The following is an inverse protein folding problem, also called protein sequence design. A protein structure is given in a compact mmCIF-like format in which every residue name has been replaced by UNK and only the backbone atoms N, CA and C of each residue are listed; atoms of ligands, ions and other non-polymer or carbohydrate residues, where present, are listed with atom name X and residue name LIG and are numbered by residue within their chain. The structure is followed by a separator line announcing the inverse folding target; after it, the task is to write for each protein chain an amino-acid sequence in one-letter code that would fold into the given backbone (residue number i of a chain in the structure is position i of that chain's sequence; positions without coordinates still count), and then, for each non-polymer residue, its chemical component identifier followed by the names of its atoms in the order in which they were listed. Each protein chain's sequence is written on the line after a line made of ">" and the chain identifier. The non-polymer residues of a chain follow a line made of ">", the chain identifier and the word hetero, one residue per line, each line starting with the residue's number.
data_IF_819022555981
#
_entry.id   IF_819022555981
#
_cell.length_a   1.000
_cell.length_b   1.000
_cell.length_c   1.000
_cell.angle_alpha   90.00
_cell.angle_beta   90.00
_cell.angle_gamma   90.00
#
_symmetry.space_group_name_H-M   'P 1'
#
loop_
_entity.id
_entity.type
_entity.pdbx_description
1 polymer ?
#
# COMPACT_ATOMS: atom_id res chain seq x y z
N UNK A 1 45.22 -2.78 -6.65
CA UNK A 1 43.94 -2.47 -6.11
C UNK A 1 43.36 -1.74 -7.56
N UNK A 2 43.86 -1.13 -8.26
CA UNK A 2 42.94 -0.77 -9.59
C UNK A 2 42.67 -1.57 -10.64
N UNK A 3 43.71 -2.66 -10.64
CA UNK A 3 43.15 -3.72 -11.22
C UNK A 3 42.21 -4.75 -10.84
N UNK A 4 42.11 -4.75 -9.39
CA UNK A 4 40.85 -5.76 -8.81
C UNK A 4 39.56 -4.71 -9.07
N UNK A 5 39.49 -3.18 -8.66
CA UNK A 5 38.40 -2.20 -9.44
C UNK A 5 37.80 -2.45 -10.52
N UNK A 6 38.73 -2.28 -11.43
CA UNK A 6 38.53 -2.68 -12.55
C UNK A 6 38.11 -3.92 -13.29
N UNK A 7 38.40 -5.31 -12.47
CA UNK A 7 37.93 -6.66 -12.99
C UNK A 7 36.32 -6.68 -11.87
N UNK A 8 36.04 -5.74 -10.90
CA UNK A 8 35.14 -6.01 -10.04
C UNK A 8 33.97 -5.16 -10.65
N UNK A 9 34.06 -4.16 -11.74
CA UNK A 9 33.19 -3.12 -12.14
C UNK A 9 33.63 -3.65 -13.80
N UNK A 10 34.49 -4.96 -14.33
CA UNK A 10 33.42 -5.51 -15.53
C UNK A 10 32.86 -6.46 -14.76
N UNK A 11 32.92 -7.35 -13.89
CA UNK A 11 32.33 -8.19 -13.67
C UNK A 11 30.67 -7.40 -12.99
N UNK A 12 30.33 -6.46 -12.10
CA UNK A 12 29.51 -5.61 -12.04
C UNK A 12 28.76 -5.17 -13.50
N UNK A 13 29.45 -4.99 -14.39
CA UNK A 13 29.15 -4.43 -15.87
C UNK A 13 28.43 -5.69 -16.83
N UNK A 14 28.77 -6.46 -16.68
CA UNK A 14 28.83 -7.91 -17.35
C UNK A 14 27.63 -8.45 -16.39
N UNK A 15 27.65 -8.68 -15.37
CA UNK A 15 26.13 -8.41 -14.25
C UNK A 15 25.11 -8.00 -14.55
N UNK A 16 25.11 -6.50 -15.39
CA UNK A 16 24.15 -5.65 -15.74
C UNK A 16 23.39 -6.11 -17.28
N UNK A 17 24.60 -6.73 -18.24
CA UNK A 17 24.29 -6.68 -19.45
C UNK A 17 23.79 -7.94 -19.74
N UNK A 18 23.78 -9.20 -18.97
CA UNK A 18 23.00 -10.22 -18.69
C UNK A 18 21.53 -10.53 -18.82
N UNK A 19 20.52 -9.55 -18.00
CA UNK A 19 19.65 -9.80 -17.36
C UNK A 19 18.34 -8.78 -18.03
N UNK A 20 17.39 -9.19 -18.24
CA UNK A 20 16.28 -8.55 -18.97
C UNK A 20 15.91 -8.22 -18.10
N UNK A 21 16.03 -6.57 -17.97
CA UNK A 21 15.29 -5.77 -17.52
C UNK A 21 13.54 -4.86 -17.23
N UNK A 22 13.22 -6.04 -18.68
CA UNK A 22 11.78 -5.48 -19.27
C UNK A 22 10.90 -6.91 -19.65
N UNK A 23 10.18 -7.54 -19.37
CA UNK A 23 9.98 -8.77 -19.50
C UNK A 23 8.26 -8.50 -20.52
N UNK A 24 8.23 -7.29 -20.80
CA UNK A 24 7.41 -6.59 -21.95
C UNK A 24 6.75 -6.14 -21.26
N UNK A 25 5.23 -5.59 -22.30
CA UNK A 25 4.49 -4.58 -21.86
C UNK A 25 3.20 -5.47 -21.42
N UNK A 26 2.78 -6.31 -21.20
CA UNK A 26 2.01 -7.50 -20.82
C UNK A 26 2.46 -7.43 -19.12
N UNK A 27 3.86 -6.75 -19.25
CA UNK A 27 4.13 -6.86 -16.77
C UNK A 27 3.47 -5.79 -16.75
N UNK A 28 3.64 -4.42 -17.45
CA UNK A 28 3.24 -3.14 -16.92
C UNK A 28 1.92 -3.15 -16.30
N UNK A 29 0.60 -3.09 -16.66
CA UNK A 29 -0.54 -4.04 -15.73
C UNK A 29 -0.32 -4.01 -14.49
N UNK A 30 0.48 -5.27 -14.14
CA UNK A 30 1.27 -5.98 -13.11
C UNK A 30 1.97 -4.95 -11.97
N UNK A 31 3.15 -4.69 -12.56
CA UNK A 31 3.48 -3.63 -12.15
C UNK A 31 3.20 -2.18 -11.48
N UNK A 32 1.80 -1.57 -12.32
CA UNK A 32 1.40 -0.81 -12.08
C UNK A 32 0.76 -0.80 -10.95
N UNK A 33 -0.11 -2.00 -11.01
CA UNK A 33 -1.13 -2.48 -9.79
C UNK A 33 -0.23 -2.15 -8.13
N UNK A 34 1.03 -2.74 -8.45
CA UNK A 34 1.64 -2.86 -7.30
C UNK A 34 2.63 -1.25 -7.06
N UNK A 35 2.76 -1.04 -7.82
CA UNK A 35 3.46 0.42 -7.33
C UNK A 35 2.13 1.50 -6.57
N UNK A 36 1.09 1.55 -7.80
CA UNK A 36 -0.22 2.46 -7.05
C UNK A 36 -0.60 1.73 -5.69
N UNK A 37 -0.31 0.30 -5.09
CA UNK A 37 -0.22 -0.44 -3.70
C UNK A 37 0.39 0.19 -3.02
N UNK A 38 1.79 0.02 -3.32
CA UNK A 38 2.92 0.91 -2.53
C UNK A 38 2.97 2.36 -2.24
N UNK A 39 1.99 3.03 -2.83
CA UNK A 39 2.01 4.91 -2.56
C UNK A 39 0.47 5.07 -1.93
N UNK A 40 0.05 3.45 -1.17
CA UNK A 40 -1.55 4.64 -1.12
C UNK A 40 -0.77 4.10 0.47
N UNK A 41 -1.31 5.42 1.19
CA UNK A 41 -1.52 6.10 2.25
C UNK A 41 -2.32 7.02 2.85
N UNK A 42 -3.70 7.47 1.82
CA UNK A 42 -4.54 7.95 2.13
C UNK A 42 -5.49 8.23 3.50
N UNK A 43 -5.75 6.90 3.42
CA UNK A 43 -6.27 6.69 4.97
C UNK A 43 -5.82 7.08 6.40
N UNK A 44 -4.39 7.11 6.64
CA UNK A 44 -3.50 8.09 7.54
C UNK A 44 -3.26 9.48 7.20
N UNK A 45 -3.77 9.80 5.68
CA UNK A 45 -3.24 11.50 5.63
C UNK A 45 -3.38 12.43 6.62
N UNK A 46 -4.98 11.99 6.43
CA UNK A 46 -6.28 13.06 7.86
C UNK A 46 -5.43 13.39 9.36
N UNK A 47 -5.86 11.92 9.49
CA UNK A 47 -5.77 11.51 11.57
C UNK A 47 -4.12 11.86 11.01
N UNK A 48 -3.35 11.93 10.70
CA UNK A 48 -1.27 12.53 10.67
C UNK A 48 -1.80 14.00 10.39
N UNK A 49 -2.47 14.45 9.23
CA UNK A 49 -2.51 16.48 9.53
C UNK A 49 -3.25 16.85 10.65
N UNK A 50 -4.37 16.22 11.23
CA UNK A 50 -4.88 16.70 12.71
C UNK A 50 -3.96 16.69 13.91
N UNK A 51 -2.79 15.55 13.68
CA UNK A 51 -2.25 15.48 14.98
C UNK A 51 -0.84 16.26 14.48
N UNK A 52 -0.30 17.14 13.36
CA UNK A 52 0.45 17.64 13.56
C UNK A 52 0.91 19.03 13.73
N UNK A 53 1.46 19.28 14.81
CA UNK A 53 1.70 21.03 15.55
C UNK A 53 1.45 22.05 14.89
N UNK A 54 2.33 21.63 13.32
CA UNK A 54 2.03 22.83 12.38
C UNK A 54 1.51 22.45 10.90
N UNK A 55 0.09 22.28 11.17
CA UNK A 55 -0.82 22.19 9.95
C UNK A 55 -0.09 22.17 8.16
N UNK A 56 -0.02 23.95 8.18
CA UNK A 56 0.56 24.81 7.32
C UNK A 56 1.70 24.00 6.14
N UNK A 57 2.67 22.70 7.23
CA UNK A 57 4.00 22.17 6.59
C UNK A 57 3.52 21.27 6.03
N UNK A 58 2.56 20.56 6.10
CA UNK A 58 1.39 19.21 5.84
C UNK A 58 2.16 18.63 4.95
N UNK A 59 2.04 19.46 3.41
CA UNK A 59 2.04 19.18 1.93
C UNK A 59 3.73 19.38 2.08
N UNK A 60 4.53 20.08 2.49
CA UNK A 60 6.44 19.72 2.45
C UNK A 60 6.14 18.97 2.60
N UNK A 61 6.25 18.37 4.19
CA UNK A 61 6.68 17.49 5.17
C UNK A 61 5.83 16.01 3.98
N UNK A 62 4.80 16.24 3.54
CA UNK A 62 4.61 14.84 2.65
C UNK A 62 5.30 14.58 1.14
N UNK A 63 5.28 15.66 0.53
CA UNK A 63 6.24 15.85 -0.79
C UNK A 63 7.87 15.53 -0.59
N UNK A 64 8.45 15.33 1.08
CA UNK A 64 9.53 15.17 0.82
C UNK A 64 9.58 13.68 1.20
N UNK A 65 8.31 13.61 2.06
CA UNK A 65 7.86 11.77 2.29
C UNK A 65 8.03 11.00 0.81
N UNK A 66 6.91 11.79 0.33
CA UNK A 66 6.86 11.08 -1.20
C UNK A 66 8.15 10.60 -2.22
N UNK A 67 9.10 11.56 -1.71
CA UNK A 67 10.55 11.62 -2.44
C UNK A 67 11.23 10.38 -1.81
N UNK A 68 11.65 10.77 -0.32
CA UNK A 68 12.34 9.57 0.35
C UNK A 68 11.44 8.26 -0.19
N UNK A 69 10.46 7.45 -0.25
CA UNK A 69 10.05 6.27 -0.07
C UNK A 69 10.17 6.08 -1.66
N UNK A 70 9.86 7.02 -2.77
CA UNK A 70 10.30 6.81 -4.21
C UNK A 70 11.77 6.46 -4.25
N UNK A 71 12.37 7.17 -4.13
CA UNK A 71 14.16 6.76 -4.39
C UNK A 71 14.54 5.51 -3.20
N UNK A 72 13.72 4.98 -2.11
CA UNK A 72 13.94 3.99 -1.30
C UNK A 72 13.41 2.76 -2.36
N UNK A 73 12.44 2.91 -3.00
CA UNK A 73 11.33 1.72 -3.90
C UNK A 73 12.60 1.49 -4.92
N UNK A 74 12.57 2.70 -5.39
CA UNK A 74 13.39 2.47 -7.07
C UNK A 74 15.22 1.34 -6.77
N UNK A 75 15.88 1.93 -5.33
CA UNK A 75 17.16 1.53 -4.90
C UNK A 75 16.88 0.15 -4.92
N UNK A 76 15.55 0.27 -4.04
CA UNK A 76 15.98 -1.53 -3.43
C UNK A 76 14.46 -2.73 -4.66
N UNK A 77 13.83 -2.15 -5.45
CA UNK A 77 13.98 -2.74 -6.56
C UNK A 77 15.19 -2.81 -7.38
N UNK A 78 15.88 -2.11 -7.67
CA UNK A 78 17.45 -2.52 -8.71
C UNK A 78 18.17 -2.99 -7.86
N UNK A 79 18.35 -2.95 -6.55
CA UNK A 79 19.44 -4.19 -6.22
C UNK A 79 19.24 -5.27 -5.90
N UNK A 80 17.59 -5.37 -5.53
CA UNK A 80 16.39 -6.66 -5.67
C UNK A 80 16.62 -7.70 -6.66
N UNK A 81 16.64 -7.01 -7.46
CA UNK A 81 16.47 -7.32 -9.01
C UNK A 81 17.79 -8.03 -9.72
N UNK A 82 18.91 -6.99 -9.53
CA UNK A 82 20.23 -7.09 -9.65
C UNK A 82 20.81 -8.55 -8.66
N UNK A 83 20.28 -8.92 -7.65
CA UNK A 83 20.85 -9.84 -6.83
C UNK A 83 20.73 -11.61 -7.29
N UNK A 84 19.23 -11.31 -7.57
CA UNK A 84 18.13 -12.79 -7.36
C UNK A 84 17.77 -12.94 -9.40
N UNK A 85 17.95 -11.58 -9.92
CA UNK A 85 17.12 -11.48 -11.47
C UNK A 85 15.97 -12.28 -12.12
N UNK A 86 15.92 -13.39 -12.83
CA UNK A 86 14.43 -13.89 -13.46
C UNK A 86 13.99 -14.58 -12.15
N UNK A 87 14.97 -14.89 -11.17
CA UNK A 87 14.11 -15.58 -10.07
C UNK A 87 13.87 -15.01 -8.42
N UNK A 88 13.57 -13.83 -8.44
CA UNK A 88 12.80 -12.77 -8.15
C UNK A 88 11.61 -13.05 -7.68
N UNK A 89 11.45 -13.86 -6.56
CA UNK A 89 9.76 -14.07 -5.48
C UNK A 89 9.29 -12.72 -5.59
N UNK A 90 8.28 -12.76 -5.52
CA UNK A 90 7.23 -11.71 -4.91
C UNK A 90 7.54 -11.21 -3.47
N UNK A 91 7.91 -11.97 -2.91
CA UNK A 91 8.32 -11.66 -1.37
C UNK A 91 9.47 -11.82 -1.40
N UNK A 92 10.72 -11.05 -1.50
CA UNK A 92 12.46 -11.09 -1.40
C UNK A 92 12.85 -11.27 -0.63
N UNK A 93 12.50 -11.58 0.45
CA UNK A 93 12.61 -12.30 1.69
C UNK A 93 13.05 -13.81 2.04
N UNK A 94 11.74 -14.30 0.78
CA UNK A 94 12.10 -15.79 0.63
C UNK A 94 13.23 -16.36 -0.50
N UNK A 95 13.94 -14.95 -0.78
CA UNK A 95 14.79 -15.24 -1.46
C UNK A 95 16.11 -15.10 -1.16
N UNK A 96 16.32 -14.82 0.05
CA UNK A 96 17.32 -14.98 1.39
C UNK A 96 17.46 -16.41 1.19
N UNK A 97 18.93 -16.45 1.67
CA UNK A 97 19.75 -17.94 2.14
C UNK A 97 19.41 -18.10 3.33
N UNK A 98 19.64 -19.24 4.27
CA UNK A 98 19.25 -19.68 5.28
C UNK A 98 20.94 -19.81 5.81
N UNK A 99 21.14 -18.51 6.36
CA UNK A 99 22.00 -18.02 7.55
C UNK A 99 21.84 -17.16 8.44
N UNK A 100 22.45 -17.18 9.46
CA UNK A 100 22.11 -16.11 10.48
C UNK A 100 22.06 -14.71 10.01
N UNK A 101 22.61 -14.02 9.18
CA UNK A 101 22.59 -12.84 8.70
C UNK A 101 21.02 -12.64 8.22
N UNK A 102 20.62 -13.27 7.56
CA UNK A 102 19.05 -13.68 6.55
C UNK A 102 18.00 -14.06 7.63
N UNK A 103 18.31 -14.17 8.90
CA UNK A 103 17.95 -14.69 9.69
C UNK A 103 17.07 -13.66 10.42
N UNK A 104 18.34 -12.59 10.79
CA UNK A 104 18.29 -11.48 11.21
C UNK A 104 17.37 -10.39 11.15
N UNK A 105 17.55 -10.47 9.06
CA UNK A 105 16.57 -9.77 8.58
C UNK A 105 15.01 -9.88 8.80
N UNK A 106 15.04 -11.53 8.72
CA UNK A 106 13.22 -11.86 8.74
C UNK A 106 12.87 -11.58 9.89
N UNK A 107 13.93 -11.34 11.53
CA UNK A 107 13.11 -11.42 12.79
C UNK A 107 12.86 -9.32 12.68
N UNK A 108 13.78 -9.07 12.02
CA UNK A 108 13.67 -7.52 12.38
C UNK A 108 12.33 -6.70 11.46
N UNK A 109 12.49 -7.84 10.56
CA UNK A 109 11.02 -7.08 9.62
C UNK A 109 9.58 -8.06 10.29
N UNK A 110 9.80 -8.84 11.07
CA UNK A 110 8.40 -9.34 11.72
C UNK A 110 8.74 -8.55 13.02
N UNK A 111 9.30 -7.90 13.72
CA UNK A 111 9.27 -7.01 14.62
C UNK A 111 8.81 -5.77 14.25
N UNK A 112 9.31 -5.08 13.36
CA UNK A 112 8.58 -3.87 12.14
C UNK A 112 7.11 -4.16 11.77
N UNK A 113 7.05 -4.99 11.10
CA UNK A 113 5.28 -5.23 10.97
C UNK A 113 4.47 -5.85 12.40
N UNK A 114 5.11 -6.04 13.26
CA UNK A 114 3.95 -6.02 14.84
C UNK A 114 4.19 -4.78 15.11
N UNK A 115 4.81 -3.62 14.76
CA UNK A 115 4.43 -2.23 15.49
C UNK A 115 3.93 -2.00 14.11
N UNK A 116 3.58 -1.70 13.43
CA UNK A 116 3.37 -1.18 12.43
C UNK A 116 1.47 -1.78 11.90
N UNK A 117 1.46 -2.93 12.19
CA UNK A 117 -0.17 -3.11 12.07
C UNK A 117 -1.44 -2.67 13.38
N UNK A 118 -0.64 -2.24 14.51
CA UNK A 118 -1.69 -1.73 15.52
C UNK A 118 -1.48 0.15 15.00
N UNK A 119 -0.57 0.77 14.27
CA UNK A 119 -0.63 2.05 13.53
C UNK A 119 -1.82 1.80 12.44
N UNK A 120 -1.56 0.97 11.59
CA UNK A 120 -2.46 1.41 10.14
C UNK A 120 -3.93 0.46 11.03
N UNK A 121 -4.52 -0.28 12.03
CA UNK A 121 -5.13 -0.80 12.26
C UNK A 121 -6.38 0.58 12.97
N UNK A 122 -5.27 1.44 13.68
CA UNK A 122 -6.27 2.49 14.63
C UNK A 122 -7.52 3.65 13.88
N UNK A 123 -6.93 3.48 12.61
CA UNK A 123 -7.96 4.19 12.00
C UNK A 123 -9.82 3.64 11.59
N UNK A 124 -9.16 2.60 11.36
CA UNK A 124 -10.08 1.23 11.19
C UNK A 124 -11.32 1.00 12.23
N UNK A 125 -10.32 0.81 13.77
CA UNK A 125 -11.11 0.75 14.84
C UNK A 125 -11.68 2.00 14.90
N UNK A 126 -11.33 3.17 14.92
CA UNK A 126 -12.19 4.41 15.49
C UNK A 126 -13.12 4.40 14.64
N UNK A 127 -13.53 4.71 13.02
CA UNK A 127 -14.76 4.28 12.51
C UNK A 127 -15.82 3.51 12.67
N UNK A 128 -15.01 2.17 13.10
CA UNK A 128 -16.23 1.17 13.87
C UNK A 128 -16.35 1.19 15.14
N UNK A 129 -15.50 1.73 15.65
CA UNK A 129 -16.07 1.67 17.18
C UNK A 129 -17.67 3.03 17.36
N UNK A 130 -16.81 4.10 16.13
CA UNK A 130 -18.14 5.46 15.97
C UNK A 130 -19.50 4.84 15.63
N UNK A 131 -19.21 3.87 14.66
CA UNK A 131 -20.02 3.29 13.75
C UNK A 131 -21.03 2.26 15.34
N UNK A 132 -20.15 1.41 15.73
CA UNK A 132 -20.96 0.79 16.54
C UNK A 132 -21.44 1.41 17.84
N UNK A 133 -21.14 2.77 18.22
CA UNK A 133 -20.97 3.85 19.60
C UNK A 133 -22.45 4.09 19.29
N UNK A 134 -22.99 4.71 17.62
CA UNK A 134 -24.27 5.38 17.05
C UNK A 134 -25.22 3.97 17.06
N UNK A 135 -24.84 2.96 17.27
CA UNK A 135 -25.52 1.59 16.42
C UNK A 135 -26.93 1.95 18.23
N UNK A 136 -28.26 1.98 17.45
CA UNK A 136 -28.92 2.40 18.89
C UNK A 136 -29.10 1.30 19.81
N UNK A 137 -29.40 -0.46 19.50
CA UNK A 137 -29.00 -1.66 20.02
C UNK A 137 -27.76 -1.55 21.42
N UNK A 138 -26.60 -1.26 20.66
CA UNK A 138 -25.44 -1.24 21.31
C UNK A 138 -25.68 0.17 22.41
N UNK A 139 -25.86 1.08 22.31
CA UNK A 139 -26.15 2.08 23.14
C UNK A 139 -27.34 1.57 24.46
N UNK A 140 -28.21 0.94 23.63
CA UNK A 140 -29.30 0.17 24.62
C UNK A 140 -29.00 -0.79 25.88
N UNK A 141 -27.50 -1.27 25.00
CA UNK A 141 -27.04 -2.15 25.99
C UNK A 141 -25.91 -1.81 27.39
N UNK A 142 -25.14 -0.81 26.88
CA UNK A 142 -24.13 0.29 27.52
C UNK A 142 -24.70 0.94 28.29
N UNK A 143 -26.36 1.51 28.14
CA UNK A 143 -26.71 2.04 29.21
C UNK A 143 -27.45 1.27 30.75
N UNK A 144 -27.05 -0.22 30.69
CA UNK A 144 -27.33 -1.29 31.43
C UNK A 144 -26.29 -1.64 31.83
N UNK A 145 -24.96 -1.56 32.11
CA UNK A 145 -23.62 -1.80 32.45
C UNK A 145 -22.86 -1.38 31.56
N UNK A 146 -21.90 -0.66 32.35
CA UNK A 146 -20.25 0.30 32.16
C UNK A 146 -19.59 -1.22 31.23
N UNK A 147 -19.69 -1.82 32.09
CA UNK A 147 -18.68 -3.12 31.53
C UNK A 147 -18.56 -3.85 30.35
N UNK A 148 -19.71 -3.79 29.80
CA UNK A 148 -20.60 -4.09 28.50
C UNK A 148 -20.31 -3.32 27.46
N UNK A 149 -19.84 -2.32 27.81
CA UNK A 149 -19.21 -1.07 26.76
C UNK A 149 -17.92 -1.73 26.05
N UNK A 150 -16.97 -1.61 27.55
CA UNK A 150 -15.43 -2.31 27.23
C UNK A 150 -15.35 -4.02 26.65
N UNK A 151 -16.00 -4.75 26.96
CA UNK A 151 -15.95 -6.03 26.05
C UNK A 151 -16.55 -6.13 24.86
N UNK A 152 -17.85 -5.46 24.80
CA UNK A 152 -18.35 -5.25 23.30
C UNK A 152 -17.08 -4.16 22.23
N UNK A 153 -16.38 -3.38 22.46
CA UNK A 153 -15.53 -2.87 22.16
C UNK A 153 -14.08 -3.95 21.49
N UNK A 154 -13.71 -4.61 22.95
CA UNK A 154 -13.09 -5.19 22.91
C UNK A 154 -13.16 -6.39 21.48
N UNK A 155 -13.97 -7.07 21.80
CA UNK A 155 -14.62 -8.17 21.11
C UNK A 155 -14.87 -7.76 19.76
N UNK A 156 -15.16 -6.16 19.49
CA UNK A 156 -15.02 -5.85 17.94
C UNK A 156 -13.54 -5.98 17.19
N UNK A 157 -12.91 -5.61 17.96
CA UNK A 157 -11.44 -5.48 17.94
C UNK A 157 -11.11 -6.71 17.62
N UNK A 158 -10.80 -7.58 18.41
CA UNK A 158 -10.50 -9.07 17.96
C UNK A 158 -11.18 -9.39 17.07
N UNK A 159 -12.54 -9.50 16.80
CA UNK A 159 -13.08 -9.40 15.31
C UNK A 159 -12.78 -9.09 14.22
N UNK A 160 -12.20 -7.82 13.71
CA UNK A 160 -11.59 -7.74 12.90
C UNK A 160 -10.46 -8.16 12.84
N UNK A 161 -9.43 -8.28 14.07
CA UNK A 161 -8.16 -9.43 13.77
C UNK A 161 -8.35 -10.33 13.29
N UNK A 162 -9.04 -11.61 13.69
CA UNK A 162 -9.73 -12.54 13.17
C UNK A 162 -10.24 -12.88 11.94
N UNK A 163 -10.86 -11.84 11.21
CA UNK A 163 -11.07 -11.64 9.91
C UNK A 163 -9.74 -11.39 8.84
N UNK A 164 -9.23 -10.61 9.16
CA UNK A 164 -7.91 -10.52 8.61
C UNK A 164 -6.96 -11.24 8.56
N UNK A 165 -6.70 -12.03 9.93
CA UNK A 165 -5.72 -13.39 10.00
C UNK A 165 -6.49 -14.51 9.16
N UNK A 166 -7.83 -14.91 9.29
CA UNK A 166 -8.22 -16.01 8.29
C UNK A 166 -8.38 -15.22 6.49
N UNK A 167 -8.46 -13.84 5.95
CA UNK A 167 -8.26 -14.18 4.93
C UNK A 167 -6.70 -14.05 4.77
N UNK A 168 -6.27 -13.74 5.44
CA UNK A 168 -3.75 -13.76 5.35
C UNK A 168 -3.75 -15.09 4.90
N UNK A 169 -4.75 -16.14 5.88
CA UNK A 169 -4.45 -17.70 5.30
C UNK A 169 -4.85 -18.43 4.42
N UNK A 170 -5.58 -17.65 3.40
CA UNK A 170 -6.45 -18.09 2.17
C UNK A 170 -5.59 -17.18 0.93
N UNK A 171 -4.77 -16.61 1.43
CA UNK A 171 -4.04 -16.02 -0.16
C UNK A 171 -2.81 -16.62 -0.70
N UNK A 172 -2.65 -17.29 -1.33
CA UNK A 172 -1.72 -18.25 -1.90
C UNK A 172 -0.16 -17.15 -2.66
N UNK A 173 -0.85 -16.28 -3.31
CA UNK A 173 0.15 -15.69 -4.36
C UNK A 173 0.29 -13.97 -4.22
N UNK A 174 0.95 -13.72 -2.94
CA UNK A 174 1.27 -12.42 -2.32
C UNK A 174 1.07 -11.75 -3.87
N UNK A 175 1.79 -11.32 -4.64
CA UNK A 175 2.26 -10.34 -5.90
C UNK A 175 1.07 -9.98 -6.33
N UNK A 176 0.34 -11.36 -6.83
CA UNK A 176 -0.97 -11.01 -7.59
C UNK A 176 -2.40 -10.58 -6.25
N UNK A 177 -2.00 -10.81 -5.59
CA UNK A 177 -2.52 -10.03 -4.02
C UNK A 177 -2.89 -8.13 -4.28
N UNK A 178 -1.58 -7.79 -4.16
CA UNK A 178 -1.33 -6.53 -3.76
C UNK A 178 -1.42 -6.01 -5.58
N UNK A 179 -1.14 -6.45 -6.63
CA UNK A 179 -1.17 -6.02 -7.79
C UNK A 179 -3.27 -6.18 -8.05
N UNK A 180 -3.64 -7.22 -7.79
CA UNK A 180 -5.15 -6.65 -7.38
C UNK A 180 -5.72 -5.70 -6.68
N UNK A 181 -5.49 -5.76 -5.48
CA UNK A 181 -5.87 -4.73 -3.98
C UNK A 181 -5.43 -3.08 -4.78
N UNK A 182 -4.10 -3.19 -5.21
CA UNK A 182 -3.63 -1.69 -5.63
C UNK A 182 -4.70 -1.19 -7.16
N UNK A 183 -4.84 -2.19 -8.02
CA UNK A 183 -5.15 -1.80 -9.32
C UNK A 183 -6.72 -1.59 -8.98
N UNK A 184 -7.41 -1.82 -7.97
CA UNK A 184 -8.66 -1.82 -7.45
C UNK A 184 -9.22 -0.56 -6.85
N UNK A 185 -8.66 -1.28 -5.23
CA UNK A 185 -9.20 -0.08 -4.22
C UNK A 185 -8.77 1.21 -4.46
N UNK A 186 -7.11 0.77 -3.91
CA UNK A 186 -6.15 1.82 -4.08
C UNK A 186 -6.49 2.82 -5.64
N UNK A 187 -6.70 2.41 -6.61
CA UNK A 187 -6.95 3.02 -7.59
C UNK A 187 -8.46 3.44 -7.61
N UNK A 188 -9.39 2.80 -7.03
CA UNK A 188 -10.73 4.00 -7.09
C UNK A 188 -10.34 4.78 -5.85
N UNK A 189 -9.75 4.70 -4.87
CA UNK A 189 -9.59 5.56 -3.82
C UNK A 189 -9.05 6.98 -4.24
N UNK A 190 -7.47 6.43 -4.88
CA UNK A 190 -6.74 7.20 -5.47
C UNK A 190 -6.70 8.73 -6.33
N UNK A 191 -7.46 7.93 -7.04
CA UNK A 191 -8.17 8.56 -8.60
C UNK A 191 -9.69 9.05 -8.60
N UNK A 192 -10.54 7.94 -8.40
CA UNK A 192 -12.20 8.05 -8.60
C UNK A 192 -12.32 9.16 -7.49
N UNK A 193 -12.42 8.69 -6.19
CA UNK A 193 -12.67 9.53 -5.26
C UNK A 193 -12.63 10.72 -5.06
N UNK A 194 -11.28 11.02 -5.25
CA UNK A 194 -11.22 12.93 -5.34
C UNK A 194 -11.62 13.33 -6.32
N UNK A 195 -11.62 12.60 -7.68
CA UNK A 195 -12.18 12.96 -9.11
C UNK A 195 -13.62 13.77 -8.59
N UNK A 196 -14.68 12.63 -7.81
CA UNK A 196 -15.72 12.64 -7.79
C UNK A 196 -15.93 13.64 -6.71
N UNK A 197 -15.26 14.15 -5.39
CA UNK A 197 -15.24 14.96 -4.84
C UNK A 197 -15.17 16.42 -5.35
N UNK A 198 -13.91 16.55 -6.22
CA UNK A 198 -13.69 18.05 -6.53
C UNK A 198 -15.07 17.97 -7.50
N UNK A 199 -15.30 17.41 -8.56
CA UNK A 199 -16.84 17.53 -9.34
C UNK A 199 -18.02 17.83 -8.83
N UNK A 200 -18.39 17.25 -7.22
CA UNK A 200 -19.40 17.33 -6.66
C UNK A 200 -19.76 18.35 -5.79
N UNK A 201 -18.12 19.06 -5.31
CA UNK A 201 -18.85 19.93 -4.17
C UNK A 201 -18.21 21.55 -5.30
N UNK A 202 -17.40 21.44 -6.03
CA UNK A 202 -16.69 22.48 -6.65
C UNK A 202 -17.34 22.50 -8.27
N UNK A 203 -18.30 21.77 -8.67
CA UNK A 203 -18.48 21.55 -10.00
C UNK A 203 -19.08 22.62 -10.62
N UNK A 204 -19.87 23.54 -10.02
CA UNK A 204 -20.68 24.66 -9.91
C UNK A 204 -20.02 25.85 -10.69
N UNK A 205 -18.69 25.84 -9.92
CA UNK A 205 -17.94 26.89 -10.00
C UNK A 205 -16.52 26.74 -10.91
N UNK A 206 -16.43 25.13 -11.62
CA UNK A 206 -15.36 24.65 -12.35
C UNK A 206 -15.19 25.23 -13.55
N UNK A 207 -13.45 25.94 -14.35
CA UNK A 207 -13.12 26.20 -15.71
C UNK A 207 -14.17 24.84 -16.50
N UNK A 208 -14.10 24.65 -17.49
CA UNK A 208 -14.72 23.59 -18.61
C UNK A 208 -13.42 22.58 -18.70
N UNK A 209 -11.72 23.58 -18.30
CA UNK A 209 -10.85 22.62 -18.93
C UNK A 209 -10.47 22.17 -18.22
N UNK A 210 -11.06 22.15 -16.24
CA UNK A 210 -10.47 21.39 -15.03
C UNK A 210 -11.56 20.43 -15.17
N UNK A 211 -12.82 20.41 -15.64
CA UNK A 211 -14.14 19.55 -15.15
C UNK A 211 -13.66 18.52 -16.24
N UNK A 212 -12.71 19.32 -17.74
CA UNK A 212 -12.70 18.02 -18.51
C UNK A 212 -11.39 16.78 -18.07
N UNK A 213 -10.24 17.93 -17.50
CA UNK A 213 -9.46 16.86 -16.58
C UNK A 213 -9.85 15.85 -15.31
N UNK A 214 -11.11 16.41 -14.93
CA UNK A 214 -11.78 15.62 -13.45
C UNK A 214 -12.38 14.37 -14.46
N UNK A 215 -12.68 14.17 -15.13
CA UNK A 215 -13.69 13.55 -16.02
C UNK A 215 -12.66 12.39 -16.92
N UNK A 216 -10.93 13.02 -17.12
CA UNK A 216 -10.57 12.55 -17.80
C UNK A 216 -9.88 10.94 -16.48
N UNK A 217 -9.49 11.80 -15.50
CA UNK A 217 -9.13 10.59 -14.02
C UNK A 217 -9.52 9.65 -13.64
N UNK A 218 -11.14 9.99 -13.86
CA UNK A 218 -12.14 9.43 -13.32
C UNK A 218 -12.32 8.26 -14.31
N UNK A 219 -12.21 8.58 -15.47
CA UNK A 219 -12.40 7.03 -16.96
C UNK A 219 -11.25 6.94 -16.69
N UNK A 220 -9.51 7.33 -16.03
CA UNK A 220 -8.83 6.21 -16.30
C UNK A 220 -8.59 5.33 -14.70
N UNK A 221 -9.12 6.30 -14.09
CA UNK A 221 -9.23 5.12 -12.93
C UNK A 221 -10.23 4.23 -12.95
N UNK A 222 -11.14 4.12 -13.31
CA UNK A 222 -12.48 3.13 -13.68
C UNK A 222 -11.63 2.07 -14.83
N UNK A 223 -11.00 2.41 -15.64
CA UNK A 223 -10.44 1.86 -16.81
C UNK A 223 -9.14 0.94 -15.89
N UNK A 224 -8.27 1.66 -15.30
CA UNK A 224 -7.60 0.90 -15.04
C UNK A 224 -7.85 0.03 -13.87
N UNK A 225 -9.00 0.37 -13.13
CA UNK A 225 -9.52 -0.98 -11.79
C UNK A 225 -9.75 -1.72 -12.75
N UNK A 226 -10.80 -1.32 -13.59
CA UNK A 226 -11.39 -2.75 -14.73
C UNK A 226 -10.32 -3.87 -15.21
N UNK A 227 -9.26 -2.74 -15.77
CA UNK A 227 -8.06 -3.90 -16.25
C UNK A 227 -7.51 -4.55 -15.60
N UNK A 228 -6.82 -3.83 -14.75
CA UNK A 228 -6.16 -4.52 -13.23
C UNK A 228 -7.16 -5.65 -12.73
N UNK A 229 -8.42 -5.30 -12.53
CA UNK A 229 -9.27 -7.00 -12.12
C UNK A 229 -8.77 -8.09 -13.41
N UNK A 230 -9.21 -7.36 -14.30
CA UNK A 230 -8.94 -8.88 -15.19
C UNK A 230 -7.71 -9.38 -15.23
N UNK A 231 -6.99 -8.47 -15.40
CA UNK A 231 -5.72 -9.20 -15.72
C UNK A 231 -5.10 -10.11 -14.20
N UNK A 232 -5.32 -9.92 -13.13
CA UNK A 232 -5.43 -10.29 -12.00
C UNK A 232 -6.10 -11.75 -11.48
N UNK A 233 -7.67 -11.52 -12.28
CA UNK A 233 -8.20 -13.19 -12.08
C UNK A 233 -7.79 -13.87 -13.15
N UNK A 234 -7.23 -13.41 -14.02
CA UNK A 234 -6.90 -14.47 -15.74
C UNK A 234 -5.28 -14.31 -15.38
N UNK A 235 -4.21 -14.08 -14.73
CA UNK A 235 -2.55 -14.87 -14.04
C UNK A 235 -3.27 -16.08 -13.38
#
# INVERSE_FOLDING_TARGET
>A
MAIVIKEDFQLFKSFFKTRKAFNGALGLPFASGVAVFCFEGFSLTLPLEASMSERGKFQWVLSCAFFGITLAYICFGIFGYLAYGDETKDIITLNLPHNWSAAAVKIGLCIALAFTFPIMMHPIHDIMEGKLKSSGWFQKICYNVQSAEVFGLLGVRMLMVAVLATLASYIPGFGAFISLVGSTVCALLSFVLPALFHLTLMGSHLKPWQRILDYGVLVIGLVFASYGTYDSLFD
#
